data_IF_042525134683
#
_entry.id   IF_042525134683
#
_cell.length_a   1.000
_cell.length_b   1.000
_cell.length_c   1.000
_cell.angle_alpha   90.00
_cell.angle_beta   90.00
_cell.angle_gamma   90.00
#
_symmetry.space_group_name_H-M   'P 1'
#
loop_
_entity.id
_entity.type
_entity.pdbx_description
1 polymer ?
#
# COMPACT_ATOMS: atom_id res chain seq x y z
N UNK A 1 9.10 19.10 3.07
CA UNK A 1 9.21 18.97 2.61
C UNK A 1 8.88 18.46 2.33
N UNK A 2 9.31 17.97 2.77
CA UNK A 2 9.71 17.28 2.59
C UNK A 2 9.95 17.22 2.07
N UNK A 3 9.89 17.19 1.92
CA UNK A 3 10.09 16.76 1.47
C UNK A 3 11.14 16.30 1.49
N UNK A 4 11.22 16.75 1.29
CA UNK A 4 11.46 16.24 0.69
C UNK A 4 11.89 15.93 1.03
N UNK A 5 11.68 15.64 1.34
CA UNK A 5 12.27 15.10 1.51
C UNK A 5 12.89 14.93 1.66
N UNK A 6 12.82 14.94 2.02
CA UNK A 6 13.17 13.85 2.19
C UNK A 6 13.53 13.58 3.17
N UNK A 7 13.51 12.78 4.08
CA UNK A 7 13.85 13.04 4.39
C UNK A 7 13.36 12.51 5.54
N UNK A 8 13.12 12.40 5.99
CA UNK A 8 12.62 11.68 6.57
C UNK A 8 12.82 11.73 6.96
N UNK A 9 12.93 12.07 7.23
CA UNK A 9 12.69 12.36 7.06
C UNK A 9 12.38 12.88 6.84
N UNK A 10 12.08 13.49 7.03
CA UNK A 10 11.62 13.28 5.79
C UNK A 10 11.08 13.44 5.21
N UNK A 11 10.74 14.23 4.96
CA UNK A 11 10.27 13.80 4.16
C UNK A 11 9.61 13.39 3.11
N UNK A 12 8.76 13.37 2.96
CA UNK A 12 8.43 12.17 2.16
C UNK A 12 8.51 13.11 0.83
N UNK A 13 8.41 12.60 -0.36
CA UNK A 13 8.28 12.50 -1.71
C UNK A 13 7.14 11.29 -2.21
N UNK A 14 6.32 12.04 -2.90
CA UNK A 14 5.26 11.13 -3.52
C UNK A 14 5.77 10.35 -4.85
N UNK A 15 7.17 10.83 -5.30
CA UNK A 15 7.46 9.97 -6.49
C UNK A 15 8.43 8.96 -6.08
N UNK A 16 8.13 8.65 -4.70
CA UNK A 16 8.89 7.22 -4.39
C UNK A 16 10.03 6.82 -3.54
N UNK A 17 10.75 8.39 -4.20
CA UNK A 17 12.33 8.25 -4.04
C UNK A 17 12.43 9.19 -2.89
N UNK A 18 12.03 8.53 -1.05
CA UNK A 18 12.39 8.95 -0.27
C UNK A 18 13.73 9.02 0.35
N UNK A 19 14.62 9.15 -0.85
CA UNK A 19 16.22 8.98 -0.73
C UNK A 19 16.74 7.84 0.06
N UNK A 20 16.78 8.23 1.09
CA UNK A 20 17.56 7.38 2.72
C UNK A 20 16.67 5.92 2.54
N UNK A 21 16.16 5.45 1.46
CA UNK A 21 14.95 4.12 1.67
C UNK A 21 15.29 3.46 1.16
N UNK A 22 16.50 3.46 0.25
CA UNK A 22 16.60 2.83 -0.88
C UNK A 22 17.65 1.73 -0.94
N UNK A 23 18.29 1.47 0.46
CA UNK A 23 19.60 0.67 0.47
C UNK A 23 18.07 -1.18 1.14
N UNK A 24 19.27 -1.57 1.01
CA UNK A 24 18.37 -2.93 1.14
C UNK A 24 19.58 -3.43 2.48
N UNK A 25 20.17 -2.65 3.11
CA UNK A 25 20.57 -3.43 4.19
C UNK A 25 19.77 -3.12 5.66
N UNK A 26 20.07 -3.25 6.80
CA UNK A 26 18.99 -3.85 7.95
C UNK A 26 18.68 -2.42 8.65
N UNK A 27 19.57 -1.69 8.25
CA UNK A 27 19.28 -0.36 8.97
C UNK A 27 17.93 0.73 8.15
N UNK A 28 18.18 -0.14 6.85
CA UNK A 28 17.17 0.57 5.90
C UNK A 28 15.96 -0.23 6.06
N UNK A 29 15.96 -1.52 6.18
CA UNK A 29 14.47 -2.25 6.51
C UNK A 29 14.00 -1.76 7.62
N UNK A 30 14.64 -1.34 8.52
CA UNK A 30 14.47 -1.14 10.16
C UNK A 30 13.67 0.09 9.91
N UNK A 31 13.94 1.66 8.96
CA UNK A 31 13.58 2.49 8.72
C UNK A 31 12.49 2.46 7.90
N UNK A 32 12.52 1.51 7.07
CA UNK A 32 11.18 1.44 6.27
C UNK A 32 10.24 0.72 6.60
N UNK A 33 10.16 -0.17 7.72
CA UNK A 33 9.53 -0.46 8.56
C UNK A 33 8.97 0.99 9.48
N UNK A 34 9.78 1.57 10.01
CA UNK A 34 9.31 2.54 10.96
C UNK A 34 8.02 3.46 10.17
N UNK A 35 8.96 3.59 8.68
CA UNK A 35 7.90 4.80 7.92
C UNK A 35 6.48 4.17 7.65
N UNK A 36 6.41 2.60 7.09
CA UNK A 36 5.27 2.69 6.72
C UNK A 36 4.39 2.36 8.51
N UNK A 37 4.77 1.75 9.91
CA UNK A 37 4.06 2.11 10.28
C UNK A 37 3.26 3.50 10.71
N UNK A 38 4.05 4.30 10.98
CA UNK A 38 4.08 5.72 11.01
C UNK A 38 2.66 6.36 10.00
N UNK A 39 3.16 5.93 8.85
CA UNK A 39 2.20 6.96 7.83
C UNK A 39 0.78 5.57 7.97
N UNK A 40 0.85 4.52 7.93
CA UNK A 40 -0.28 3.80 8.22
C UNK A 40 -1.41 4.57 9.28
N UNK A 41 -0.60 5.19 10.08
CA UNK A 41 -1.50 5.69 11.71
C UNK A 41 -1.99 6.89 10.88
N UNK A 42 -1.26 7.63 10.19
CA UNK A 42 -1.33 9.05 9.66
C UNK A 42 -2.67 8.74 8.91
N UNK A 43 -2.45 7.88 7.65
CA UNK A 43 -3.73 7.86 7.16
C UNK A 43 -5.29 7.72 7.92
N UNK A 44 -4.80 6.66 8.87
CA UNK A 44 -5.83 6.04 9.90
C UNK A 44 -6.57 7.31 10.71
N UNK A 45 -5.70 8.30 10.84
CA UNK A 45 -6.13 9.68 11.47
C UNK A 45 -6.22 10.87 10.62
N UNK A 46 -6.54 10.27 9.75
CA UNK A 46 -7.45 11.28 8.75
C UNK A 46 -8.49 11.37 8.14
N UNK A 47 -9.53 12.21 8.03
CA UNK A 47 -10.78 12.01 7.36
C UNK A 47 -11.08 10.72 6.28
N UNK A 48 -11.80 9.86 6.85
CA UNK A 48 -11.62 8.60 5.71
C UNK A 48 -12.11 8.93 3.96
N UNK A 49 -13.69 9.84 4.59
CA UNK A 49 -14.12 9.96 2.96
C UNK A 49 -13.33 10.63 2.08
N UNK A 50 -12.17 11.61 2.77
CA UNK A 50 -11.57 12.73 1.97
C UNK A 50 -10.22 11.81 1.45
N UNK A 51 -10.42 10.81 2.18
CA UNK A 51 -8.76 9.71 1.75
C UNK A 51 -9.53 9.04 0.16
N UNK A 52 -10.31 8.46 0.81
CA UNK A 52 -11.30 7.64 -0.35
C UNK A 52 -11.34 8.46 -1.19
N UNK A 53 -11.95 9.85 -1.48
CA UNK A 53 -12.69 10.56 -2.29
C UNK A 53 -11.11 11.14 -3.66
N UNK A 54 -9.86 11.31 -2.60
CA UNK A 54 -8.54 11.33 -4.07
C UNK A 54 -8.23 10.30 -3.92
N UNK A 55 -7.84 9.28 -3.57
CA UNK A 55 -7.63 8.30 -4.31
C UNK A 55 -8.52 7.51 -5.53
N UNK A 56 -10.24 7.72 -5.25
CA UNK A 56 -11.09 7.03 -6.36
C UNK A 56 -10.42 8.35 -7.29
N UNK A 57 -10.43 9.74 -7.14
CA UNK A 57 -10.23 11.02 -8.33
C UNK A 57 -9.09 10.52 -9.40
N UNK A 58 -8.23 9.84 -8.53
CA UNK A 58 -6.71 10.10 -9.22
C UNK A 58 -6.62 8.34 -9.50
N UNK A 59 -7.26 7.84 -9.46
CA UNK A 59 -7.12 5.91 -9.53
C UNK A 59 -7.94 6.20 -11.14
N UNK A 60 -9.14 7.06 -10.97
CA UNK A 60 -10.41 6.99 -11.66
C UNK A 60 -11.00 5.82 -11.62
N UNK A 61 -10.59 5.11 -10.12
CA UNK A 61 -11.50 4.47 -9.87
C UNK A 61 -13.03 4.59 -9.24
N UNK A 62 -14.18 3.79 -8.62
CA UNK A 62 -15.24 4.59 -8.32
C UNK A 62 -14.41 4.72 -6.36
N UNK A 63 -15.57 5.67 -5.93
CA UNK A 63 -15.50 5.73 -4.83
C UNK A 63 -16.21 4.54 -3.72
N UNK A 64 -17.20 4.00 -4.65
CA UNK A 64 -17.62 2.62 -3.49
C UNK A 64 -16.49 1.52 -4.02
N UNK A 65 -15.64 1.48 -4.92
CA UNK A 65 -14.09 0.33 -5.17
C UNK A 65 -13.37 1.21 -3.77
N UNK A 66 -12.89 2.46 -4.08
CA UNK A 66 -11.97 2.78 -3.38
C UNK A 66 -12.52 2.05 -1.43
N UNK A 67 -13.66 2.34 -1.58
CA UNK A 67 -13.99 2.63 0.00
C UNK A 67 -13.23 0.98 0.63
N UNK A 68 -14.36 0.29 -0.25
CA UNK A 68 -13.69 -1.27 -0.19
C UNK A 68 -12.13 -1.43 0.00
N UNK A 69 -11.78 -0.98 -1.05
CA UNK A 69 -9.98 -1.62 -1.02
C UNK A 69 -9.53 -0.64 0.62
N UNK A 70 -9.78 0.40 0.96
CA UNK A 70 -9.29 0.92 2.31
C UNK A 70 -9.69 0.60 3.40
N UNK A 71 -11.09 -0.15 3.34
CA UNK A 71 -11.40 -1.30 4.42
C UNK A 71 -10.42 -1.96 4.66
N UNK A 72 -10.50 -2.84 3.58
CA UNK A 72 -9.46 -4.22 3.27
C UNK A 72 -8.55 -3.74 3.72
N UNK A 73 -7.67 -2.72 3.71
CA UNK A 73 -6.24 -2.38 3.98
C UNK A 73 -6.10 -1.75 4.99
N UNK A 74 -6.60 -1.11 5.50
CA UNK A 74 -6.18 -0.35 6.58
C UNK A 74 -7.21 -0.56 8.13
N UNK A 75 -8.41 -1.04 7.65
CA UNK A 75 -9.31 -1.28 8.60
C UNK A 75 -9.34 -2.65 8.84
N UNK A 76 -9.73 -3.38 8.27
CA UNK A 76 -10.25 -4.88 8.19
C UNK A 76 -8.96 -6.03 8.96
N UNK A 77 -9.59 -6.86 10.15
CA UNK A 77 -8.92 -7.83 10.71
C UNK A 77 -9.06 -9.13 9.51
N UNK A 78 -7.78 -9.64 9.36
CA UNK A 78 -7.96 -11.33 8.40
C UNK A 78 -7.63 -12.37 9.37
N UNK A 79 -7.72 -13.09 8.65
CA UNK A 79 -7.55 -14.90 9.26
C UNK A 79 -6.13 -15.06 8.13
N UNK A 80 -4.91 -15.24 9.18
CA UNK A 80 -3.79 -16.09 8.49
C UNK A 80 -3.62 -17.14 8.61
N UNK A 81 -2.42 -18.05 8.01
CA UNK A 81 -2.69 -18.96 7.87
C UNK A 81 -2.00 -19.82 9.52
N UNK A 82 -1.44 -19.31 10.12
CA UNK A 82 -0.87 -19.79 11.91
C UNK A 82 -2.11 -19.59 12.50
N UNK A 83 -3.34 -19.11 12.15
CA UNK A 83 -4.50 -18.83 12.95
C UNK A 83 -4.70 -17.42 13.42
N UNK A 84 -3.65 -16.92 13.37
CA UNK A 84 -4.16 -15.47 13.79
C UNK A 84 -4.63 -14.59 13.10
N UNK A 85 -5.35 -13.78 13.87
CA UNK A 85 -6.41 -12.74 13.07
C UNK A 85 -6.04 -11.11 13.60
N UNK A 86 -5.64 -10.60 12.53
CA UNK A 86 -5.43 -9.04 13.14
C UNK A 86 -5.28 -8.41 11.54
N UNK A 87 -4.73 -6.91 11.35
CA UNK A 87 -5.15 -6.32 10.20
C UNK A 87 -3.74 -6.63 9.63
N UNK A 88 -3.14 -6.19 8.24
CA UNK A 88 -2.01 -6.45 7.87
C UNK A 88 -0.61 -5.47 8.62
N UNK A 89 0.33 -6.21 8.86
CA UNK A 89 1.06 -5.47 8.83
C UNK A 89 1.35 -4.25 8.44
N UNK A 90 1.73 -2.88 8.37
CA UNK A 90 2.34 -1.70 7.56
C UNK A 90 3.32 -2.52 6.64
N UNK A 91 2.77 -1.90 5.32
CA UNK A 91 4.10 -2.45 4.57
C UNK A 91 4.40 -1.07 3.54
N UNK A 92 6.29 -0.89 3.27
CA UNK A 92 6.71 0.40 3.14
C UNK A 92 6.07 0.90 1.79
N UNK A 93 6.00 -0.59 0.92
CA UNK A 93 6.08 -0.28 -0.97
C UNK A 93 4.49 -0.09 -1.27
N UNK A 94 3.58 -0.39 -0.01
CA UNK A 94 1.82 0.21 -0.04
C UNK A 94 1.89 1.74 0.00
N UNK A 95 2.45 2.29 1.50
CA UNK A 95 2.67 3.14 1.72
C UNK A 95 3.10 4.08 0.82
N UNK A 96 4.33 3.51 0.04
CA UNK A 96 4.57 4.86 -1.36
C UNK A 96 3.77 4.64 -2.15
N UNK A 97 2.82 3.97 -2.24
CA UNK A 97 2.19 3.32 -3.66
C UNK A 97 0.85 4.58 -2.88
N UNK A 98 0.54 4.36 -2.23
CA UNK A 98 -1.23 5.15 -1.74
C UNK A 98 -0.71 6.76 -1.24
N UNK A 99 0.90 6.97 -1.19
CA UNK A 99 1.29 8.08 -0.93
C UNK A 99 0.98 8.97 -2.88
N UNK A 100 1.45 8.16 -3.69
CA UNK A 100 1.21 8.65 -4.86
C UNK A 100 -0.59 8.65 -5.47
N UNK A 101 -0.79 7.90 -5.08
CA UNK A 101 -2.43 7.43 -5.35
C UNK A 101 -2.92 8.91 -4.71
N UNK A 102 -2.58 9.39 -3.43
CA UNK A 102 -3.64 9.87 -2.60
C UNK A 102 -3.48 11.30 -3.35
N UNK A 103 -2.20 11.53 -3.68
CA UNK A 103 -1.31 13.28 -4.08
C UNK A 103 -1.71 12.92 -5.48
N UNK A 104 -1.93 11.88 -6.13
CA UNK A 104 -2.38 12.65 -7.91
C UNK A 104 -0.85 12.48 -8.50
N UNK A 105 0.42 12.14 -7.99
CA UNK A 105 1.45 12.77 -8.44
C UNK A 105 2.27 11.47 -8.71
N UNK A 106 3.08 11.17 -9.89
CA UNK A 106 3.93 10.51 -10.37
C UNK A 106 3.28 8.82 -9.83
N UNK A 107 2.21 8.88 -10.22
CA UNK A 107 1.32 7.40 -9.78
C UNK A 107 2.50 6.21 -11.26
N UNK A 108 2.42 5.03 -10.80
CA UNK A 108 3.00 4.17 -11.36
C UNK A 108 2.22 2.97 -11.97
N UNK A 109 2.40 1.96 -12.61
CA UNK A 109 1.24 1.05 -13.00
C UNK A 109 1.10 0.51 -11.98
N UNK A 110 2.26 -0.29 -11.45
CA UNK A 110 2.13 -1.19 -10.47
C UNK A 110 1.17 -0.72 -8.75
N UNK A 111 0.82 0.76 -8.54
CA UNK A 111 0.11 1.04 -7.82
C UNK A 111 -1.48 0.93 -8.25
N UNK A 112 -1.61 1.08 -9.65
CA UNK A 112 -3.05 0.70 -9.84
C UNK A 112 -3.20 -0.82 -10.16
N UNK A 113 -2.13 -1.47 -10.31
CA UNK A 113 -2.49 -3.14 -10.35
C UNK A 113 -2.56 -3.40 -8.78
N UNK A 114 -2.14 -2.62 -7.65
CA UNK A 114 -2.32 -2.68 -6.56
C UNK A 114 -3.52 -2.72 -5.53
N UNK A 115 -4.37 -1.70 -6.51
CA UNK A 115 -5.64 -1.15 -5.89
C UNK A 115 -6.45 -2.55 -6.71
N UNK A 116 -6.44 -2.89 -7.79
CA UNK A 116 -7.35 -4.02 -8.31
C UNK A 116 -7.15 -5.19 -7.61
N UNK A 117 -6.02 -5.28 -7.12
CA UNK A 117 -5.19 -6.53 -6.47
C UNK A 117 -6.16 -6.60 -5.05
N UNK A 118 -6.02 -5.44 -4.75
CA UNK A 118 -6.52 -5.09 -3.16
C UNK A 118 -8.39 -5.29 -2.99
N UNK A 119 -9.03 -5.01 -4.27
CA UNK A 119 -10.35 -4.88 -4.61
C UNK A 119 -10.55 -6.64 -4.55
N UNK A 120 -9.85 -7.03 -5.56
CA UNK A 120 -10.46 -8.76 -5.77
C UNK A 120 -10.15 -9.46 -4.59
N UNK A 121 -9.22 -9.18 -3.85
CA UNK A 121 -8.83 -9.61 -2.46
C UNK A 121 -9.70 -9.84 -1.45
N UNK A 122 -9.84 -9.02 -1.61
CA UNK A 122 -11.54 -7.89 -0.53
C UNK A 122 -12.72 -8.81 -0.28
N UNK A 123 -12.96 -8.54 -1.55
CA UNK A 123 -13.92 -9.35 -2.03
C UNK A 123 -14.29 -10.81 -2.37
N UNK A 124 -13.17 -11.66 -2.02
CA UNK A 124 -13.21 -12.81 -1.62
C UNK A 124 -12.86 -13.29 -0.50
N UNK A 125 -11.85 -12.89 0.57
CA UNK A 125 -11.81 -12.78 1.77
C UNK A 125 -13.13 -12.39 2.69
N UNK A 126 -13.74 -11.06 2.35
CA UNK A 126 -15.08 -10.22 2.71
C UNK A 126 -14.39 -9.70 4.49
N UNK A 127 -14.99 -9.48 5.56
CA UNK A 127 -14.99 -9.00 6.53
C UNK A 127 -15.25 -9.71 7.93
N UNK A 128 -15.27 -11.16 7.54
CA UNK A 128 -15.77 -11.60 8.64
C UNK A 128 -14.27 -12.41 9.27
N UNK A 129 -13.50 -12.50 8.40
CA UNK A 129 -11.79 -13.11 9.30
C UNK A 129 -12.22 -14.82 9.59
N UNK A 130 -12.89 -15.31 8.22
CA UNK A 130 -13.00 -16.53 8.03
C UNK A 130 -12.23 -17.31 6.88
N UNK A 131 -11.96 -16.51 6.25
CA UNK A 131 -11.55 -16.95 4.90
C UNK A 131 -9.95 -16.65 5.23
N UNK A 132 -9.10 -17.67 5.02
CA UNK A 132 -7.64 -17.58 5.12
C UNK A 132 -6.97 -16.99 3.75
N UNK A 133 -6.20 -15.80 4.22
CA UNK A 133 -5.78 -15.32 3.35
C UNK A 133 -4.86 -15.41 2.79
N UNK A 134 -3.65 -16.02 2.77
CA UNK A 134 -2.69 -16.52 2.14
C UNK A 134 -3.29 -17.24 0.73
N UNK A 135 -4.00 -18.45 0.84
CA UNK A 135 -4.41 -18.53 -0.39
C UNK A 135 -4.93 -17.83 -1.34
N UNK A 136 -5.95 -16.81 -1.02
CA UNK A 136 -6.64 -16.14 -1.85
C UNK A 136 -5.57 -14.96 -2.23
N UNK A 137 -5.03 -14.87 -1.80
CA UNK A 137 -3.57 -14.01 -2.17
C UNK A 137 -2.82 -14.38 -3.14
N UNK A 138 -2.94 -15.59 -3.25
CA UNK A 138 -1.88 -16.81 -3.95
C UNK A 138 -3.01 -16.13 -5.16
N UNK A 139 -4.01 -16.67 -5.33
CA UNK A 139 -4.83 -16.64 -6.54
C UNK A 139 -4.89 -15.14 -7.01
N UNK A 140 -4.89 -13.88 -6.10
CA UNK A 140 -5.32 -13.17 -6.83
C UNK A 140 -3.90 -12.63 -7.31
N UNK A 141 -2.73 -12.94 -6.74
CA UNK A 141 -2.05 -12.35 -7.62
C UNK A 141 -1.76 -13.00 -9.14
N UNK A 142 -2.21 -13.95 -9.41
CA UNK A 142 -1.89 -14.76 -10.76
C UNK A 142 -2.95 -13.91 -11.95
N UNK A 143 -3.87 -13.03 -11.62
CA UNK A 143 -4.80 -11.89 -12.09
C UNK A 143 -4.17 -10.41 -12.02
N UNK A 144 -3.24 -10.01 -11.17
CA UNK A 144 -2.92 -8.96 -10.79
C UNK A 144 -1.79 -8.60 -9.90
N UNK A 145 -0.86 -9.48 -10.63
CA UNK A 145 0.88 -9.52 -10.35
C UNK A 145 1.67 -8.14 -10.11
N UNK A 146 1.08 -7.68 -8.24
CA UNK A 146 2.02 -6.35 -7.86
C UNK A 146 3.23 -6.97 -7.85
N UNK A 147 3.75 -7.80 -7.31
CA UNK A 147 5.16 -7.68 -6.96
C UNK A 147 6.08 -8.16 -8.30
N UNK A 148 5.28 -8.40 -9.72
CA UNK A 148 6.03 -8.50 -10.51
C UNK A 148 6.42 -6.87 -11.24
N UNK A 149 5.14 -6.40 -10.90
CA UNK A 149 5.13 -4.75 -11.50
C UNK A 149 5.69 -4.11 -10.44
N UNK A 150 5.96 -4.35 -9.25
CA UNK A 150 6.44 -3.60 -8.49
C UNK A 150 8.37 -3.41 -8.49
N UNK A 151 8.57 -5.22 -8.86
CA UNK A 151 9.96 -5.13 -9.06
C UNK A 151 10.61 -4.72 -10.19
N UNK A 152 9.66 -4.64 -11.09
CA UNK A 152 10.07 -3.63 -12.74
C UNK A 152 10.08 -2.47 -12.29
N UNK A 153 9.68 -1.95 -11.35
CA UNK A 153 10.04 -0.18 -11.31
C UNK A 153 11.09 -0.13 -10.05
N UNK A 154 10.89 -1.24 -9.57
CA UNK A 154 12.56 -0.89 -8.64
C UNK A 154 13.62 -1.31 -9.47
N UNK A 155 13.71 -1.55 -10.09
CA UNK A 155 14.59 -1.98 -11.26
C UNK A 155 15.16 -1.02 -12.30
N UNK A 156 13.73 -0.55 -12.56
CA UNK A 156 14.18 0.48 -13.61
C UNK A 156 14.52 1.72 -13.28
N UNK A 157 14.37 1.53 -11.53
CA UNK A 157 14.64 3.24 -10.81
C UNK A 157 16.28 3.19 -10.14
N UNK A 158 16.92 1.71 -10.11
CA UNK A 158 17.56 1.64 -9.13
C UNK A 158 17.60 1.63 -7.92
N UNK A 159 15.98 1.48 -7.40
CA UNK A 159 15.80 0.94 -5.59
C UNK A 159 16.26 -0.55 -5.67
N UNK A 160 16.90 -1.41 -6.34
CA UNK A 160 16.96 -2.51 -6.12
C UNK A 160 18.58 -3.30 -5.83
#
# INVERSE_FOLDING_TARGET
MLTNNTGIGGIIQSGAKSGALTSKNDADFSKREAFAKSYYQEVLGRKREYEISAVAKNSKMSVNDIDKIFAHVFEIEHLFDDGSIHKFIPDYDMAQSWIRLREGKNIQPHDLILLKHELMEGEIVGTGATVPYEPVHDEVEKTYNYVSALRKYLEENDLV
#
